data_IF_049415605581
#
_entry.id   IF_049415605581
#
_cell.length_a   1.000
_cell.length_b   1.000
_cell.length_c   1.000
_cell.angle_alpha   90.00
_cell.angle_beta   90.00
_cell.angle_gamma   90.00
#
_symmetry.space_group_name_H-M   'P 1'
#
loop_
_entity.id
_entity.type
_entity.pdbx_description
1 polymer ?
#
# COMPACT_ATOMS: atom_id res chain seq x y z
N UNK A 1 -11.56 17.72 -1.00
CA UNK A 1 -12.44 17.57 -2.01
C UNK A 1 -14.71 16.96 -1.76
N UNK A 2 -14.76 18.62 -1.69
CA UNK A 2 -15.85 19.18 -1.47
C UNK A 2 -17.00 18.29 -1.78
N UNK A 3 -17.33 17.56 -0.96
CA UNK A 3 -18.81 16.93 -0.85
C UNK A 3 -19.91 17.83 -0.15
N UNK A 4 -19.87 18.98 0.11
CA UNK A 4 -20.51 19.95 0.13
C UNK A 4 -21.26 20.67 -0.91
N UNK A 5 -20.36 20.12 -2.41
CA UNK A 5 -21.39 20.64 -3.35
C UNK A 5 -22.55 19.51 -3.69
N UNK A 6 -22.72 18.29 -2.96
CA UNK A 6 -23.46 17.40 -3.30
C UNK A 6 -25.15 17.80 -3.10
N UNK A 7 -24.70 18.25 -1.98
CA UNK A 7 -26.78 19.23 -1.97
C UNK A 7 -26.94 19.81 -3.36
N UNK A 8 -26.49 20.90 -3.60
CA UNK A 8 -26.44 21.76 -4.85
C UNK A 8 -27.01 20.71 -6.04
N UNK A 9 -26.27 19.74 -6.36
CA UNK A 9 -26.25 18.85 -7.45
C UNK A 9 -27.45 18.30 -7.04
N UNK A 10 -27.75 17.66 -6.54
CA UNK A 10 -28.84 16.77 -5.73
C UNK A 10 -29.98 17.81 -6.22
N UNK A 11 -30.07 19.14 -5.69
CA UNK A 11 -31.05 19.64 -6.09
C UNK A 11 -31.38 20.01 -7.40
N UNK A 12 -30.76 20.51 -8.11
CA UNK A 12 -30.46 20.80 -9.79
C UNK A 12 -30.66 19.37 -10.23
N UNK A 13 -30.65 18.34 -9.72
CA UNK A 13 -30.97 16.78 -10.69
C UNK A 13 -32.52 16.89 -10.61
N UNK A 14 -32.76 17.22 -9.02
CA UNK A 14 -34.33 17.16 -8.71
C UNK A 14 -34.79 18.12 -9.48
N UNK A 15 -34.42 19.46 -9.65
CA UNK A 15 -35.56 20.54 -10.70
C UNK A 15 -35.13 20.20 -12.14
N UNK A 16 -34.10 19.41 -12.36
CA UNK A 16 -34.34 19.03 -14.27
C UNK A 16 -35.13 17.71 -14.55
N UNK A 17 -35.43 16.63 -13.44
CA UNK A 17 -36.44 16.09 -13.14
C UNK A 17 -37.50 16.28 -13.44
N UNK A 18 -38.06 17.43 -12.27
CA UNK A 18 -39.59 18.51 -12.55
C UNK A 18 -39.58 18.91 -13.64
N UNK A 19 -38.73 19.09 -14.39
CA UNK A 19 -38.98 19.78 -15.90
C UNK A 19 -39.08 18.65 -16.81
N UNK A 20 -39.13 17.55 -16.43
CA UNK A 20 -39.42 16.19 -17.32
C UNK A 20 -38.21 15.53 -17.77
N UNK A 21 -37.04 15.66 -17.51
CA UNK A 21 -35.89 15.14 -17.78
C UNK A 21 -35.86 13.69 -17.75
N UNK A 22 -36.10 12.65 -18.08
CA UNK A 22 -35.81 11.26 -17.67
C UNK A 22 -34.91 10.32 -18.85
N UNK A 23 -34.74 9.07 -18.32
CA UNK A 23 -34.21 8.54 -19.00
C UNK A 23 -32.63 8.81 -19.52
N UNK A 24 -32.39 8.50 -20.40
CA UNK A 24 -30.67 8.63 -21.20
C UNK A 24 -29.86 9.69 -21.10
N UNK A 25 -30.76 10.72 -21.27
CA UNK A 25 -30.48 12.32 -21.15
C UNK A 25 -29.81 12.79 -19.69
N UNK A 26 -30.80 12.12 -18.71
CA UNK A 26 -30.01 12.35 -17.27
C UNK A 26 -29.38 11.53 -16.50
N UNK A 27 -29.19 10.22 -17.05
CA UNK A 27 -27.62 9.63 -17.08
C UNK A 27 -26.89 10.28 -17.74
N UNK A 28 -26.76 11.07 -18.50
CA UNK A 28 -25.58 11.72 -19.46
C UNK A 28 -24.99 12.00 -18.17
N UNK A 29 -26.10 13.36 -17.89
CA UNK A 29 -25.88 14.59 -17.08
C UNK A 29 -25.14 13.43 -16.06
N UNK A 30 -26.40 13.08 -15.06
CA UNK A 30 -25.20 12.64 -13.85
C UNK A 30 -23.78 11.97 -13.94
N UNK A 31 -23.53 11.46 -15.36
CA UNK A 31 -21.94 10.67 -15.12
C UNK A 31 -21.30 11.59 -15.82
N UNK A 32 -21.23 12.84 -16.31
CA UNK A 32 -20.75 13.99 -16.52
C UNK A 32 -20.23 14.25 -14.99
N UNK A 33 -21.42 14.93 -13.90
CA UNK A 33 -20.92 14.95 -12.67
C UNK A 33 -19.85 13.81 -12.11
N UNK A 34 -20.27 12.88 -12.26
CA UNK A 34 -19.25 11.71 -12.21
C UNK A 34 -17.97 11.48 -12.36
N UNK A 35 -18.01 12.00 -13.60
CA UNK A 35 -16.54 12.20 -14.12
C UNK A 35 -15.62 12.67 -13.59
N UNK A 36 -15.94 14.14 -12.66
CA UNK A 36 -14.81 14.93 -12.37
C UNK A 36 -14.56 13.85 -11.27
N UNK A 37 -15.14 13.47 -10.74
CA UNK A 37 -14.88 12.15 -9.35
C UNK A 37 -13.93 11.17 -10.26
N UNK A 38 -14.28 10.76 -11.00
CA UNK A 38 -13.58 9.94 -11.96
C UNK A 38 -11.96 10.12 -12.39
N UNK A 39 -12.19 11.19 -12.98
CA UNK A 39 -10.80 11.71 -13.58
C UNK A 39 -9.78 11.90 -12.51
N UNK A 40 -10.26 12.58 -11.03
CA UNK A 40 -9.23 12.85 -10.24
C UNK A 40 -8.99 11.45 -9.34
N UNK A 41 -10.01 9.97 -9.40
CA UNK A 41 -9.44 8.59 -8.91
C UNK A 41 -8.21 8.28 -8.35
N UNK A 42 -7.35 7.84 -9.76
CA UNK A 42 -6.06 7.28 -9.38
C UNK A 42 -5.47 7.75 -8.81
N UNK A 43 -5.24 9.46 -8.12
CA UNK A 43 -4.42 9.81 -7.70
C UNK A 43 -4.47 10.01 -6.06
N UNK A 44 -5.70 9.23 -5.79
CA UNK A 44 -6.38 9.55 -4.30
C UNK A 44 -7.00 8.14 -4.01
N UNK A 45 -7.51 7.20 -4.74
CA UNK A 45 -8.46 6.37 -4.45
C UNK A 45 -8.28 5.59 -3.74
N UNK A 46 -6.56 4.87 -3.79
CA UNK A 46 -5.58 3.94 -2.70
C UNK A 46 -5.36 4.66 -1.23
N UNK A 47 -5.39 6.02 -1.52
CA UNK A 47 -5.10 6.97 0.17
C UNK A 47 -6.69 6.92 0.99
N UNK A 48 -7.45 6.32 0.22
CA UNK A 48 -8.93 7.14 0.60
C UNK A 48 -9.41 5.93 2.11
N UNK A 49 -9.98 6.30 3.06
CA UNK A 49 -10.17 5.63 4.24
C UNK A 49 -11.95 4.49 3.68
N UNK A 50 -11.85 3.35 4.08
CA UNK A 50 -13.19 2.50 4.15
C UNK A 50 -14.50 3.68 4.06
N UNK A 51 -14.26 4.04 5.16
CA UNK A 51 -15.60 4.82 5.64
C UNK A 51 -16.09 6.23 4.24
N UNK A 52 -14.99 6.50 3.78
CA UNK A 52 -14.85 7.35 2.60
C UNK A 52 -15.29 6.54 1.04
N UNK A 53 -15.15 5.62 1.22
CA UNK A 53 -15.12 4.60 -0.22
C UNK A 53 -16.95 4.15 0.05
N UNK A 54 -17.34 3.86 1.56
CA UNK A 54 -19.18 3.54 1.67
C UNK A 54 -19.78 4.61 1.25
N UNK A 55 -19.05 6.28 2.03
CA UNK A 55 -19.96 7.04 1.89
C UNK A 55 -20.33 7.42 -0.12
N UNK A 56 -19.43 7.16 -0.95
CA UNK A 56 -19.38 7.32 -2.16
C UNK A 56 -20.06 5.90 -2.77
N UNK A 57 -20.05 4.71 -2.17
CA UNK A 57 -20.62 3.84 -2.43
C UNK A 57 -22.43 4.35 -2.38
N UNK A 58 -22.25 4.08 -1.39
CA UNK A 58 -23.96 5.13 -0.63
C UNK A 58 -24.68 6.03 -1.60
N UNK A 59 -23.92 6.74 -2.05
CA UNK A 59 -24.10 8.35 -3.14
C UNK A 59 -24.47 7.18 -4.41
N UNK A 60 -24.02 6.23 -4.23
CA UNK A 60 -24.30 5.96 -6.11
C UNK A 60 -25.26 5.02 -6.08
N UNK A 61 -25.33 4.35 -4.80
CA UNK A 61 -26.56 3.59 -4.67
C UNK A 61 -27.92 4.44 -4.51
N UNK A 62 -28.05 5.77 -3.94
CA UNK A 62 -28.79 6.39 -3.79
C UNK A 62 -29.33 7.39 -5.06
N UNK A 63 -27.96 7.62 -5.74
CA UNK A 63 -29.05 7.49 -7.50
C UNK A 63 -29.17 6.46 -8.03
N UNK A 64 -28.89 5.44 -7.90
CA UNK A 64 -29.74 4.16 -8.90
C UNK A 64 -31.24 4.48 -8.45
N UNK A 65 -31.38 4.38 -6.46
CA UNK A 65 -32.65 4.12 -6.29
C UNK A 65 -33.29 5.08 -6.18
N UNK A 66 -33.37 6.29 -6.64
CA UNK A 66 -34.06 7.38 -7.42
C UNK A 66 -34.01 7.39 -8.95
N UNK A 67 -33.43 6.41 -9.58
CA UNK A 67 -33.65 6.68 -10.80
C UNK A 67 -32.42 7.43 -11.97
N UNK A 68 -31.64 8.27 -11.01
CA UNK A 68 -30.45 8.65 -11.75
C UNK A 68 -29.33 7.87 -12.66
N UNK A 69 -29.29 6.48 -12.01
CA UNK A 69 -28.44 6.16 -12.92
C UNK A 69 -28.98 4.61 -13.05
N UNK A 70 -28.48 3.78 -14.38
CA UNK A 70 -28.71 2.29 -14.38
C UNK A 70 -28.85 1.75 -13.23
N UNK A 71 -29.39 0.77 -13.18
CA UNK A 71 -29.06 -0.32 -12.39
C UNK A 71 -27.99 -0.97 -12.52
N UNK A 72 -27.33 -1.50 -13.64
CA UNK A 72 -26.17 -2.22 -14.21
C UNK A 72 -24.97 -1.45 -14.02
N UNK A 73 -24.89 0.11 -13.06
CA UNK A 73 -23.63 0.61 -13.21
C UNK A 73 -23.06 0.11 -12.04
N UNK A 74 -21.98 -0.25 -12.62
CA UNK A 74 -20.49 -0.74 -11.88
C UNK A 74 -20.21 -0.02 -10.26
N UNK A 75 -19.55 -1.00 -9.35
CA UNK A 75 -19.23 -0.86 -7.61
C UNK A 75 -18.12 0.41 -8.11
N UNK A 76 -17.90 1.12 -6.96
CA UNK A 76 -17.19 2.64 -6.49
C UNK A 76 -15.46 1.46 -7.02
N UNK A 77 -15.52 -0.06 -6.43
CA UNK A 77 -14.06 -0.31 -6.39
C UNK A 77 -13.60 -1.00 -8.01
N UNK A 78 -14.98 -1.28 -9.00
CA UNK A 78 -15.13 -1.61 -10.10
C UNK A 78 -14.56 -0.66 -11.23
N UNK A 79 -14.94 0.98 -10.79
CA UNK A 79 -14.87 2.03 -11.55
C UNK A 79 -13.31 2.21 -11.16
N UNK A 80 -12.60 2.07 -10.18
CA UNK A 80 -11.28 2.51 -9.72
C UNK A 80 -10.45 1.61 -10.16
N UNK A 81 -10.62 0.57 -9.96
CA UNK A 81 -9.90 -0.53 -10.82
C UNK A 81 -9.33 -0.29 -12.40
N UNK A 82 -10.65 -0.45 -13.21
CA UNK A 82 -10.74 0.21 -14.46
C UNK A 82 -9.85 1.71 -14.90
N UNK A 83 -9.90 2.39 -14.13
CA UNK A 83 -9.26 3.88 -14.08
C UNK A 83 -7.78 3.47 -14.05
N UNK A 84 -7.38 2.99 -12.89
CA UNK A 84 -6.25 2.35 -12.70
C UNK A 84 -5.24 2.18 -13.46
N UNK A 85 -5.88 0.48 -14.12
CA UNK A 85 -5.77 -0.13 -15.07
C UNK A 85 -5.49 0.78 -16.48
N UNK A 86 -6.04 1.42 -17.01
CA UNK A 86 -6.57 2.65 -18.11
C UNK A 86 -4.92 3.32 -17.85
N UNK A 87 -4.97 4.28 -16.96
CA UNK A 87 -3.88 5.10 -16.36
C UNK A 87 -2.56 4.56 -16.47
N UNK A 88 -2.38 3.21 -15.76
CA UNK A 88 -1.28 2.32 -15.68
C UNK A 88 -0.52 2.04 -17.51
N UNK A 89 -2.05 1.63 -18.34
CA UNK A 89 -1.85 1.57 -19.84
C UNK A 89 -0.98 2.80 -20.63
N UNK A 90 -1.27 3.91 -20.25
CA UNK A 90 -1.31 5.15 -20.95
C UNK A 90 0.41 5.50 -20.28
N UNK A 91 0.79 5.10 -18.90
CA UNK A 91 2.62 5.20 -18.26
C UNK A 91 3.05 4.61 -18.93
N UNK A 92 2.41 3.00 -19.10
CA UNK A 92 3.46 2.27 -19.92
C UNK A 92 3.72 2.66 -21.29
N UNK A 93 2.61 2.70 -22.34
CA UNK A 93 3.10 3.05 -23.84
C UNK A 93 3.87 4.43 -23.79
N UNK A 94 3.63 5.31 -22.87
CA UNK A 94 4.35 6.44 -22.79
C UNK A 94 5.43 7.07 -22.28
N UNK A 95 6.53 6.59 -22.75
CA UNK A 95 7.70 6.81 -22.43
C UNK A 95 8.12 8.18 -21.60
N UNK A 96 8.01 9.39 -22.18
CA UNK A 96 7.66 10.56 -21.71
C UNK A 96 6.78 10.98 -20.83
N UNK A 97 5.86 10.26 -19.97
CA UNK A 97 4.91 10.68 -19.17
C UNK A 97 5.69 10.49 -17.60
N UNK A 98 5.29 11.41 -17.11
CA UNK A 98 5.75 12.05 -15.81
C UNK A 98 6.44 10.74 -14.62
N UNK A 99 5.32 10.00 -15.04
CA UNK A 99 5.25 8.75 -13.97
C UNK A 99 6.20 7.77 -14.70
N UNK A 100 6.45 7.96 -15.71
CA UNK A 100 7.52 6.55 -16.46
C UNK A 100 8.77 6.66 -15.77
N UNK A 101 9.33 7.23 -15.31
CA UNK A 101 10.56 7.13 -14.73
C UNK A 101 10.40 7.01 -13.00
N UNK A 102 8.98 6.73 -12.74
CA UNK A 102 8.99 6.48 -11.51
C UNK A 102 8.46 4.65 -11.34
N UNK A 103 8.45 4.38 -12.59
CA UNK A 103 8.52 2.52 -12.39
C UNK A 103 9.40 1.68 -11.99
N UNK A 104 8.94 0.82 -11.27
CA UNK A 104 9.84 -0.40 -11.14
C UNK A 104 11.31 -0.31 -12.51
N UNK A 105 12.30 -1.07 -12.29
CA UNK A 105 12.41 -1.81 -13.53
C UNK A 105 11.95 -2.92 -14.14
N UNK A 106 11.88 -3.04 -15.50
CA UNK A 106 11.62 -4.38 -15.78
C UNK A 106 11.86 -5.49 -15.81
N UNK A 107 11.78 -6.44 -14.97
CA UNK A 107 12.60 -7.99 -14.67
C UNK A 107 12.48 -8.88 -15.69
N UNK A 108 14.17 -8.88 -15.91
CA UNK A 108 14.35 -9.69 -16.96
C UNK A 108 14.74 -11.51 -16.30
N UNK A 109 13.47 -12.35 -16.99
CA UNK A 109 13.48 -14.07 -16.65
C UNK A 109 14.36 -14.68 -17.31
N UNK A 110 15.34 -15.59 -17.25
CA UNK A 110 15.62 -16.46 -18.17
C UNK A 110 14.68 -17.67 -18.29
N UNK A 111 13.71 -17.53 -17.34
CA UNK A 111 13.49 -19.33 -17.09
C UNK A 111 11.52 -18.63 -17.30
N UNK A 112 10.79 -20.34 -18.07
CA UNK A 112 9.37 -19.65 -18.10
C UNK A 112 9.20 -19.99 -16.58
N UNK A 113 8.52 -18.46 -16.74
CA UNK A 113 7.36 -18.43 -15.22
C UNK A 113 6.17 -18.51 -15.83
N UNK A 114 5.46 -18.66 -15.12
CA UNK A 114 3.78 -18.16 -14.82
C UNK A 114 3.40 -16.47 -15.17
N UNK A 115 3.08 -16.36 -16.25
CA UNK A 115 2.92 -14.91 -16.75
C UNK A 115 1.87 -14.15 -15.58
N UNK A 116 2.13 -13.03 -15.57
CA UNK A 116 2.22 -11.72 -14.67
C UNK A 116 1.45 -10.71 -14.63
N UNK A 117 0.52 -10.42 -14.77
CA UNK A 117 0.01 -9.01 -15.17
C UNK A 117 0.73 -8.11 -15.28
N UNK A 118 2.19 -7.91 -15.11
CA UNK A 118 2.58 -6.86 -15.58
C UNK A 118 4.53 -7.58 -15.51
N UNK A 119 5.12 -6.67 -16.13
CA UNK A 119 6.73 -7.37 -15.82
C UNK A 119 7.76 -6.67 -14.83
N UNK A 120 6.93 -5.60 -14.50
CA UNK A 120 7.84 -4.77 -13.68
C UNK A 120 8.35 -5.59 -12.33
N UNK A 121 9.47 -5.04 -11.69
CA UNK A 121 10.32 -5.32 -10.45
C UNK A 121 8.82 -5.07 -9.38
N UNK A 122 8.16 -5.91 -8.35
CA UNK A 122 7.57 -5.43 -7.53
C UNK A 122 8.82 -4.48 -6.79
N UNK A 123 8.22 -3.25 -6.18
CA UNK A 123 9.19 -2.09 -6.15
C UNK A 123 9.72 -3.03 -4.13
N UNK A 124 10.53 -3.02 -4.11
CA UNK A 124 11.14 -3.89 -2.69
C UNK A 124 10.78 -3.16 -1.30
N UNK A 125 9.40 -4.02 -1.10
CA UNK A 125 8.89 -2.96 0.03
C UNK A 125 9.52 -3.47 1.16
N UNK A 126 11.31 -3.24 1.21
CA UNK A 126 11.97 -3.46 2.37
C UNK A 126 11.77 -2.38 3.57
N UNK A 127 11.20 -1.11 3.19
CA UNK A 127 10.89 -0.59 4.47
C UNK A 127 10.04 -0.58 5.57
N UNK A 128 8.35 -1.27 4.68
CA UNK A 128 7.47 -1.87 5.28
C UNK A 128 7.98 -2.90 6.01
N UNK A 129 8.29 -4.08 5.49
CA UNK A 129 8.90 -5.32 5.59
C UNK A 129 9.94 -5.41 6.71
N UNK A 130 10.93 -4.30 6.35
CA UNK A 130 11.91 -4.13 7.55
C UNK A 130 11.38 -3.55 8.98
N UNK A 131 10.76 -2.86 8.57
CA UNK A 131 9.60 -2.10 9.78
C UNK A 131 9.25 -2.96 10.95
N UNK A 132 8.36 -4.20 9.83
CA UNK A 132 7.82 -4.81 10.64
C UNK A 132 8.61 -5.69 11.46
N UNK A 133 9.59 -6.25 10.83
CA UNK A 133 10.30 -7.25 11.40
C UNK A 133 11.58 -6.87 12.33
N UNK A 134 11.96 -5.82 12.46
CA UNK A 134 12.86 -5.16 13.31
C UNK A 134 11.79 -4.64 14.78
N UNK A 135 9.97 -4.50 14.03
CA UNK A 135 8.84 -3.85 15.64
C UNK A 135 8.85 -5.22 16.10
N UNK A 136 8.40 -6.60 15.03
CA UNK A 136 8.43 -7.80 15.64
C UNK A 136 9.79 -8.36 16.96
N UNK A 137 11.47 -7.76 16.66
CA UNK A 137 12.17 -8.23 17.44
C UNK A 137 12.43 -7.53 18.85
N UNK A 138 11.99 -6.05 18.23
CA UNK A 138 12.21 -5.36 19.54
C UNK A 138 10.88 -5.53 20.24
N UNK A 139 9.82 -6.20 20.31
CA UNK A 139 8.58 -6.79 20.86
C UNK A 139 9.34 -8.43 21.53
N UNK A 140 10.23 -8.94 20.69
CA UNK A 140 10.63 -10.06 21.49
C UNK A 140 11.79 -10.18 22.67
N UNK A 141 11.95 -8.79 22.86
CA UNK A 141 12.72 -8.60 23.89
C UNK A 141 11.95 -8.64 25.54
N UNK A 142 10.42 -8.33 25.02
CA UNK A 142 9.23 -8.53 26.52
C UNK A 142 8.85 -10.06 26.27
N UNK A 143 8.34 -10.25 27.84
CA UNK A 143 8.20 -11.36 28.15
C UNK A 143 7.14 -11.84 27.22
N UNK A 144 6.54 -11.01 26.76
CA UNK A 144 5.25 -11.20 26.29
C UNK A 144 4.99 -12.35 24.44
N UNK A 145 6.33 -12.40 24.17
CA UNK A 145 6.98 -13.52 22.45
C UNK A 145 6.48 -14.51 22.79
N UNK A 146 6.18 -15.07 21.54
CA UNK A 146 5.84 -16.69 21.55
C UNK A 146 7.12 -17.52 21.45
N UNK A 147 7.64 -18.49 22.40
CA UNK A 147 8.24 -18.93 23.09
C UNK A 147 9.12 -19.68 21.21
N UNK A 148 8.39 -20.47 20.33
CA UNK A 148 8.59 -20.70 19.62
C UNK A 148 9.27 -19.92 18.42
N UNK A 149 9.21 -18.61 18.35
CA UNK A 149 10.13 -17.49 17.54
C UNK A 149 10.92 -17.19 18.12
N UNK A 150 11.39 -17.17 19.76
CA UNK A 150 12.48 -16.75 20.62
C UNK A 150 13.05 -17.97 20.39
N UNK A 151 13.12 -19.64 19.86
CA UNK A 151 13.89 -20.43 19.85
C UNK A 151 14.56 -20.45 18.33
N UNK A 152 13.51 -19.54 17.78
CA UNK A 152 14.51 -19.25 15.97
C UNK A 152 15.13 -18.09 15.67
N UNK A 153 15.54 -17.56 16.61
CA UNK A 153 16.37 -16.27 16.86
C UNK A 153 17.76 -16.70 17.80
N UNK A 154 17.52 -17.79 18.74
CA UNK A 154 18.77 -17.93 19.86
C UNK A 154 19.51 -18.77 18.67
N UNK A 155 20.83 -18.68 19.18
CA UNK A 155 22.33 -20.05 18.89
C UNK A 155 21.40 -21.00 19.62
N UNK A 156 21.51 -22.43 18.88
CA UNK A 156 21.74 -23.49 19.71
C UNK A 156 23.48 -23.28 20.53
N UNK A 157 23.15 -23.21 21.68
CA UNK A 157 24.28 -22.97 22.15
C UNK A 157 25.36 -24.26 22.29
N UNK A 158 26.76 -23.92 21.65
CA UNK A 158 28.10 -24.53 21.52
C UNK A 158 28.33 -24.31 22.43
N UNK A 159 29.01 -25.25 23.37
CA UNK A 159 29.49 -25.09 24.80
C UNK A 159 31.05 -24.39 24.46
N UNK A 160 31.13 -23.51 24.77
CA UNK A 160 32.32 -22.64 24.83
C UNK A 160 32.47 -20.89 23.90
N UNK A 161 31.19 -20.86 23.63
CA UNK A 161 31.38 -19.39 23.06
C UNK A 161 31.04 -18.24 23.63
N UNK A 162 32.50 -17.35 23.76
CA UNK A 162 32.50 -15.92 24.64
C UNK A 162 31.78 -14.94 24.24
N UNK A 163 30.97 -14.54 23.17
CA UNK A 163 30.28 -13.85 22.15
C UNK A 163 29.29 -12.92 23.39
N UNK A 164 29.55 -12.30 24.32
CA UNK A 164 28.96 -11.01 24.90
C UNK A 164 28.66 -9.94 23.87
N UNK A 165 27.83 -10.29 22.98
CA UNK A 165 27.32 -9.20 21.96
C UNK A 165 25.91 -9.27 21.78
N UNK A 166 24.96 -8.03 22.18
CA UNK A 166 23.62 -7.80 22.04
C UNK A 166 22.95 -8.21 20.99
N UNK A 167 24.05 -8.71 20.03
CA UNK A 167 23.23 -8.98 18.59
C UNK A 167 22.42 -10.35 18.54
N UNK A 168 21.83 -10.29 17.46
CA UNK A 168 20.94 -11.34 17.43
C UNK A 168 21.44 -12.44 16.44
N UNK A 169 21.21 -13.61 16.70
CA UNK A 169 21.71 -14.59 15.38
C UNK A 169 21.64 -14.56 14.06
N UNK A 170 22.66 -14.27 13.51
CA UNK A 170 22.67 -14.40 11.62
C UNK A 170 22.58 -16.05 11.14
N UNK A 171 21.30 -16.60 10.98
CA UNK A 171 21.48 -17.94 10.12
C UNK A 171 21.71 -17.60 8.79
N UNK A 172 22.82 -18.77 8.42
CA UNK A 172 23.46 -18.68 7.33
C UNK A 172 22.54 -18.85 5.97
N UNK A 173 22.36 -18.05 5.16
CA UNK A 173 21.29 -18.66 4.18
C UNK A 173 22.51 -18.79 2.34
N UNK A 174 21.98 -19.92 1.98
CA UNK A 174 22.66 -19.76 0.67
C UNK A 174 21.95 -19.78 -0.60
N UNK A 175 20.31 -19.59 -0.38
CA UNK A 175 19.67 -19.27 -1.35
C UNK A 175 18.85 -17.53 -1.10
N UNK A 176 18.59 -16.80 -2.40
CA UNK A 176 18.05 -15.88 -2.37
C UNK A 176 16.78 -15.59 -1.55
N UNK A 177 15.75 -16.61 -1.90
CA UNK A 177 14.63 -16.28 -1.29
C UNK A 177 14.44 -16.35 -0.11
N UNK A 178 15.44 -17.35 0.55
CA UNK A 178 15.58 -17.31 2.02
C UNK A 178 16.16 -16.28 2.85
N UNK A 179 16.57 -15.27 2.05
CA UNK A 179 17.14 -13.92 2.72
C UNK A 179 15.42 -12.91 3.24
N UNK A 180 14.14 -13.61 2.82
CA UNK A 180 12.93 -13.07 3.06
C UNK A 180 12.52 -13.72 4.06
N UNK A 181 12.98 -14.80 5.22
CA UNK A 181 12.62 -15.53 6.06
C UNK A 181 13.21 -14.86 7.26
N UNK A 182 11.67 -14.76 8.11
CA UNK A 182 12.08 -14.04 9.34
C UNK A 182 13.45 -14.36 10.31
N UNK A 183 13.67 -15.92 10.28
CA UNK A 183 14.83 -16.42 11.42
C UNK A 183 16.67 -15.84 10.05
N UNK A 184 16.38 -14.60 9.44
CA UNK A 184 17.22 -14.38 8.44
C UNK A 184 16.86 -12.79 8.39
N UNK A 185 16.37 -12.16 7.82
CA UNK A 185 15.50 -10.59 7.79
C UNK A 185 15.53 -10.21 9.00
N UNK A 186 14.81 -10.40 9.82
CA UNK A 186 15.18 -10.40 11.46
C UNK A 186 16.27 -9.78 11.87
N UNK A 187 16.73 -10.80 12.69
CA UNK A 187 18.23 -10.59 12.99
C UNK A 187 19.23 -9.70 11.71
N UNK A 188 19.43 -10.01 10.83
CA UNK A 188 20.04 -9.21 9.81
C UNK A 188 19.95 -7.12 9.97
N UNK A 189 18.74 -7.05 9.77
CA UNK A 189 18.35 -5.92 10.04
C UNK A 189 18.55 -5.13 11.28
N UNK A 190 18.03 -6.17 12.22
CA UNK A 190 18.46 -5.40 13.73
C UNK A 190 19.66 -5.19 13.93
N UNK A 191 20.57 -6.06 13.75
CA UNK A 191 22.25 -5.91 13.73
C UNK A 191 22.78 -4.56 13.07
N UNK A 192 21.78 -4.35 11.46
CA UNK A 192 21.94 -3.81 11.11
C UNK A 192 22.03 -1.62 11.92
N UNK A 193 20.97 -1.73 12.62
CA UNK A 193 20.77 -0.57 13.67
C UNK A 193 21.86 -0.01 14.38
N UNK A 194 21.68 1.36 14.74
CA UNK A 194 22.66 2.12 15.33
C UNK A 194 21.91 1.56 16.51
N UNK A 195 22.51 1.78 17.87
CA UNK A 195 22.59 1.39 19.22
C UNK A 195 21.98 2.11 19.96
N UNK A 196 21.94 3.22 19.55
CA UNK A 196 20.59 5.01 19.79
C UNK A 196 19.39 4.06 19.59
N UNK A 197 18.74 3.49 18.67
CA UNK A 197 17.07 3.26 18.17
C UNK A 197 17.46 2.10 19.32
N UNK A 198 18.20 0.42 19.30
CA UNK A 198 17.78 -0.08 20.26
C UNK A 198 17.63 0.01 21.77
N UNK A 199 18.10 0.94 22.43
CA UNK A 199 17.87 1.04 23.45
C UNK A 199 16.99 1.88 23.84
N UNK A 200 15.63 2.81 22.91
CA UNK A 200 14.54 3.17 23.08
C UNK A 200 13.93 2.85 24.17
N UNK A 201 13.17 2.91 25.12
CA UNK A 201 12.73 3.16 26.29
C UNK A 201 10.90 2.46 26.28
N UNK A 202 10.45 3.04 25.00
CA UNK A 202 9.13 2.60 24.69
C UNK A 202 9.06 2.32 22.98
N UNK A 203 7.98 1.31 22.60
CA UNK A 203 7.63 1.04 21.68
C UNK A 203 7.19 2.14 20.94
N UNK A 204 6.62 2.92 21.44
CA UNK A 204 5.79 4.31 20.48
C UNK A 204 6.98 5.03 19.88
N UNK A 205 7.56 5.16 20.61
CA UNK A 205 9.18 5.97 20.42
C UNK A 205 10.14 5.23 19.38
N UNK A 206 10.18 4.07 19.76
CA UNK A 206 11.13 2.96 18.91
C UNK A 206 10.84 3.35 17.46
N UNK A 207 9.35 3.37 17.02
CA UNK A 207 8.42 3.33 16.15
C UNK A 207 8.49 4.76 15.29
N UNK A 208 8.79 5.50 15.95
CA UNK A 208 8.70 6.76 15.42
C UNK A 208 10.24 7.00 14.75
N UNK A 209 11.42 6.62 15.80
CA UNK A 209 12.73 7.16 15.40
C UNK A 209 13.12 5.83 14.87
N UNK A 210 12.62 4.82 14.53
CA UNK A 210 13.02 3.90 13.30
C UNK A 210 12.17 4.28 12.04
N UNK A 211 11.22 4.52 12.28
CA UNK A 211 10.51 5.66 10.96
C UNK A 211 11.44 6.62 10.34
N UNK A 212 12.12 7.46 11.02
CA UNK A 212 12.96 8.51 10.59
C UNK A 212 14.42 8.10 10.09
N UNK A 213 14.69 7.07 10.81
CA UNK A 213 16.05 6.30 10.28
C UNK A 213 15.71 5.58 8.94
N UNK A 214 14.79 4.90 8.98
CA UNK A 214 14.18 3.78 7.47
C UNK A 214 13.88 5.30 6.51
N UNK A 215 13.28 6.16 6.74
CA UNK A 215 13.31 7.51 5.59
C UNK A 215 14.87 8.30 5.46
N UNK A 216 15.46 8.59 6.34
CA UNK A 216 16.84 9.00 6.27
C UNK A 216 17.48 8.29 5.43
N UNK A 217 18.07 6.85 5.68
CA UNK A 217 18.53 5.82 5.25
C UNK A 217 17.69 5.72 3.62
N UNK A 218 16.49 5.68 2.95
CA UNK A 218 16.25 5.52 1.82
C UNK A 218 16.46 6.87 0.80
N UNK A 219 16.59 7.88 1.60
CA UNK A 219 16.77 8.98 0.89
C UNK A 219 18.27 9.04 0.53
N UNK A 220 19.35 8.55 1.45
CA UNK A 220 20.76 8.79 1.30
C UNK A 220 20.92 7.58 0.39
N UNK A 221 20.15 6.62 0.25
CA UNK A 221 20.51 5.85 -0.94
C UNK A 221 19.94 5.85 -2.37
N UNK A 222 18.86 6.96 -2.73
CA UNK A 222 18.59 7.19 -3.78
C UNK A 222 19.07 8.97 -3.81
N UNK A 223 19.46 9.86 -3.50
CA UNK A 223 20.47 10.84 -3.71
C UNK A 223 22.06 10.81 -4.52
#
# INVERSE_FOLDING_TARGET
MNLENNFQTFHALKTLRSHGLRGIKLFDITESLISRIKYAAPSWSDFATQQQLQQLQSLIQKLIRFNYLPASYPTVTQIFNVLDSRLFKIVENNNNHVIHPLLPPIKTTTHNLRQRKHNYQVATQLTYQEKTFITFLYKSQSKLFPKYLSDILIEPKRPGSRSSSSRFFLTRVKHSFAKSAFAFSGPFLWNSLPTSLTTSPSLAKFRADLKTHLFSKFIKERC
#
